data_IF_444511912855
#
_entry.id   IF_444511912855
#
_cell.length_a   1.000
_cell.length_b   1.000
_cell.length_c   1.000
_cell.angle_alpha   90.00
_cell.angle_beta   90.00
_cell.angle_gamma   90.00
#
_symmetry.space_group_name_H-M   'P 1'
#
loop_
_entity.id
_entity.type
_entity.pdbx_description
1 polymer ?
#
# COMPACT_ATOMS: atom_id res chain seq x y z
N UNK A 1 12.56 -2.95 -1.67
CA UNK A 1 11.77 -2.37 -2.73
C UNK A 1 12.91 -0.66 -3.27
N UNK A 2 13.10 -0.55 -4.23
CA UNK A 2 13.92 0.70 -4.37
C UNK A 2 12.65 1.77 -4.88
N UNK A 3 13.42 2.85 -4.41
CA UNK A 3 12.64 4.43 -5.13
C UNK A 3 11.83 4.17 -6.49
N UNK A 4 12.72 3.72 -8.03
CA UNK A 4 12.34 3.64 -9.31
C UNK A 4 11.35 2.99 -9.25
N UNK A 5 11.31 1.39 -8.56
CA UNK A 5 10.25 0.06 -7.86
C UNK A 5 8.84 0.99 -8.08
N UNK A 6 9.20 1.83 -6.89
CA UNK A 6 7.71 2.49 -6.26
C UNK A 6 7.24 3.58 -7.39
N UNK A 7 7.72 4.11 -8.02
CA UNK A 7 7.46 5.45 -8.77
C UNK A 7 7.03 4.50 -10.22
N UNK A 8 7.04 3.79 -10.70
CA UNK A 8 7.04 2.45 -11.60
C UNK A 8 5.81 2.02 -11.16
N UNK A 9 4.93 1.73 -10.00
CA UNK A 9 4.05 1.26 -9.87
C UNK A 9 2.75 1.64 -10.54
N UNK A 10 1.98 0.70 -10.35
CA UNK A 10 0.58 0.94 -10.68
C UNK A 10 -0.50 1.72 -9.89
N UNK A 11 -1.84 2.34 -10.72
CA UNK A 11 -2.23 3.56 -9.77
C UNK A 11 -3.16 2.76 -8.46
N UNK A 12 -2.88 1.80 -8.77
CA UNK A 12 -3.23 0.74 -6.94
C UNK A 12 -2.48 -0.40 -7.40
N UNK A 13 -2.08 -0.97 -6.30
CA UNK A 13 -1.46 -2.25 -6.04
C UNK A 13 -1.75 -2.87 -5.34
N UNK A 14 -1.60 -4.40 -4.92
CA UNK A 14 -1.95 -5.12 -3.92
C UNK A 14 -1.62 -4.62 -2.63
N UNK A 15 -1.92 -5.12 -1.94
CA UNK A 15 -2.04 -5.18 0.00
C UNK A 15 -0.57 -5.49 0.34
N UNK A 16 0.30 -6.87 -0.27
CA UNK A 16 1.29 -7.20 0.05
C UNK A 16 2.43 -6.08 -0.26
N UNK A 17 2.44 -5.96 -2.10
CA UNK A 17 2.75 -4.80 -2.14
C UNK A 17 2.84 -3.69 -1.76
N UNK A 18 1.91 -2.95 -1.07
CA UNK A 18 2.14 -1.62 -0.09
C UNK A 18 2.71 -2.53 1.10
N UNK A 19 2.44 -3.52 1.96
CA UNK A 19 3.08 -4.35 3.26
C UNK A 19 4.64 -3.72 2.50
N UNK A 20 4.75 -4.30 1.51
CA UNK A 20 6.52 -4.60 1.27
C UNK A 20 7.37 -3.18 1.45
N UNK A 21 6.70 -2.27 0.44
CA UNK A 21 6.89 -0.97 0.58
C UNK A 21 6.62 -0.02 2.11
N UNK A 22 6.02 -0.77 2.93
CA UNK A 22 5.98 -0.16 4.61
C UNK A 22 6.67 -0.96 5.39
N UNK A 23 7.48 -1.92 4.99
CA UNK A 23 8.21 -3.36 5.40
C UNK A 23 7.46 -3.49 6.78
N UNK A 24 6.02 -3.62 6.14
CA UNK A 24 4.71 -4.89 7.51
C UNK A 24 4.83 -5.86 6.73
N UNK A 25 4.83 -6.65 8.28
CA UNK A 25 4.58 -8.10 7.46
C UNK A 25 3.28 -8.61 7.05
N UNK A 26 2.71 -9.64 6.13
CA UNK A 26 1.56 -9.85 5.68
C UNK A 26 0.70 -9.88 6.70
N UNK A 27 0.49 -10.47 7.76
CA UNK A 27 -0.55 -10.18 8.73
C UNK A 27 -0.64 -9.52 9.56
N UNK A 28 0.08 -8.53 10.18
CA UNK A 28 0.39 -7.02 10.39
C UNK A 28 -0.57 -6.75 9.09
N UNK A 29 -0.06 -6.22 7.75
CA UNK A 29 -0.97 -5.72 7.11
C UNK A 29 -2.48 -5.83 6.84
N UNK A 30 -2.32 -7.01 6.65
CA UNK A 30 -4.03 -7.30 6.93
C UNK A 30 -5.00 -7.22 7.87
N UNK A 31 -4.65 -6.91 8.89
CA UNK A 31 -5.01 -6.72 10.20
C UNK A 31 -5.27 -5.26 10.19
N UNK A 32 -4.38 -4.72 9.95
CA UNK A 32 -4.27 -3.23 9.60
C UNK A 32 -5.39 -2.85 8.94
N UNK A 33 -5.63 -3.30 7.29
CA UNK A 33 -6.96 -3.31 6.34
C UNK A 33 -7.66 -3.54 6.70
N UNK A 34 -8.23 -4.86 7.63
CA UNK A 34 -9.45 -4.98 8.38
C UNK A 34 -10.03 -4.09 9.34
N UNK A 35 -9.05 -3.55 10.21
CA UNK A 35 -9.28 -2.88 10.75
C UNK A 35 -9.71 -0.91 10.68
N UNK A 36 -9.21 -0.88 9.47
CA UNK A 36 -9.31 0.53 8.19
C UNK A 36 -8.15 1.37 9.28
N UNK A 37 -7.20 0.84 9.61
CA UNK A 37 -5.94 1.42 10.37
C UNK A 37 -4.76 0.99 9.49
N UNK A 38 -4.67 1.03 8.47
CA UNK A 38 -3.75 0.80 7.40
C UNK A 38 -3.39 2.28 7.02
N UNK A 39 -1.80 2.56 6.89
CA UNK A 39 -1.49 4.08 6.64
C UNK A 39 -1.76 4.43 5.53
N UNK A 40 -2.14 3.87 5.07
CA UNK A 40 -2.12 4.10 3.23
C UNK A 40 -4.22 3.88 2.89
N UNK A 41 -4.58 4.63 2.12
CA UNK A 41 -5.83 4.26 1.54
C UNK A 41 -5.82 2.86 0.83
N UNK A 42 -6.91 1.98 1.11
CA UNK A 42 -6.84 0.99 0.64
C UNK A 42 -8.37 0.88 -0.07
N UNK A 43 -8.48 0.51 -1.08
CA UNK A 43 -9.90 -0.13 -1.67
C UNK A 43 -10.20 -1.18 -1.32
N UNK A 44 -11.55 -1.58 -0.91
CA UNK A 44 -11.89 -3.02 -0.97
C UNK A 44 -12.73 -3.36 -2.15
N UNK A 45 -12.08 -4.36 -2.85
CA UNK A 45 -12.83 -4.59 -4.39
C UNK A 45 -13.43 -6.31 -4.37
N UNK A 46 -14.56 -5.61 -3.72
CA UNK A 46 -14.89 -7.41 -3.14
C UNK A 46 -14.08 -8.06 -1.82
N UNK A 47 -13.13 -9.58 -2.28
CA UNK A 47 -12.77 -10.02 -1.04
C UNK A 47 -11.09 -9.35 -1.43
N UNK A 48 -11.02 -8.45 -1.89
CA UNK A 48 -9.66 -8.51 -2.81
C UNK A 48 -9.22 -6.83 -2.12
N UNK A 49 -8.29 -6.59 -0.86
CA UNK A 49 -7.14 -5.23 -0.98
C UNK A 49 -6.66 -4.40 -1.97
N UNK A 50 -7.02 -3.32 -2.09
CA UNK A 50 -5.82 -2.34 -3.00
C UNK A 50 -5.31 -1.48 -2.54
N UNK A 51 -4.03 -1.00 -2.23
CA UNK A 51 -3.35 0.43 -2.36
C UNK A 51 -3.29 1.27 -2.86
N UNK A 52 -3.92 2.44 -2.83
CA UNK A 52 -3.62 3.33 -3.85
C UNK A 52 -2.06 4.19 -3.50
N UNK A 53 -1.61 3.81 -4.76
CA UNK A 53 -0.44 4.15 -5.15
C UNK A 53 0.15 5.51 -5.03
N UNK A 54 -0.93 6.69 -5.16
CA UNK A 54 -0.48 7.83 -4.39
C UNK A 54 -0.51 8.33 -3.39
N UNK A 55 -1.09 8.11 -2.46
CA UNK A 55 -1.61 7.25 -1.26
C UNK A 55 0.15 6.99 -0.17
N UNK A 56 0.35 5.72 -1.16
CA UNK A 56 1.64 5.53 -0.39
C UNK A 56 2.80 5.96 -0.96
N UNK A 57 2.82 6.96 -2.37
CA UNK A 57 3.95 7.70 -2.35
C UNK A 57 4.06 9.21 -1.78
N UNK A 58 2.86 9.16 -1.56
CA UNK A 58 2.33 10.81 -0.11
C UNK A 58 3.27 10.29 1.12
N UNK A 59 3.07 9.53 1.67
CA UNK A 59 3.35 8.54 2.83
C UNK A 59 4.37 8.59 2.71
N UNK A 60 5.56 8.38 1.75
CA UNK A 60 6.58 7.64 1.40
C UNK A 60 7.74 9.41 1.32
N UNK A 61 6.83 10.42 0.94
CA UNK A 61 7.74 11.26 0.82
C UNK A 61 8.21 11.53 -0.76
N UNK A 62 7.84 10.89 -1.52
CA UNK A 62 7.84 11.02 -2.81
C UNK A 62 6.67 11.23 -4.08
N UNK A 63 5.91 11.94 -3.54
CA UNK A 63 4.93 12.51 -3.98
C UNK A 63 5.76 13.75 -4.59
N UNK A 64 5.65 14.23 -6.12
CA UNK A 64 6.10 15.11 -6.53
C UNK A 64 5.57 16.76 -6.09
#
# INVERSE_FOLDING_TARGET
MSRDELLGLPAAVDLETGNRALGLGRSKGYELAKRGEYPCKVLRLGNAYRVVTADLLALLGLAA
#
